data_IF_263345457594
#
_entry.id   IF_263345457594
#
_cell.length_a   1.000
_cell.length_b   1.000
_cell.length_c   1.000
_cell.angle_alpha   90.00
_cell.angle_beta   90.00
_cell.angle_gamma   90.00
#
_symmetry.space_group_name_H-M   'P 1'
#
loop_
_entity.id
_entity.type
_entity.pdbx_description
1 polymer ?
#
# COMPACT_ATOMS: atom_id res chain seq x y z
N UNK A 1 71.31 38.66 4.60
CA UNK A 1 69.68 40.05 4.45
C UNK A 1 68.54 39.27 4.60
N UNK A 2 67.90 40.29 5.40
CA UNK A 2 66.86 40.19 6.17
C UNK A 2 66.06 40.20 5.41
N UNK A 3 64.23 40.09 6.24
CA UNK A 3 62.62 40.34 5.72
C UNK A 3 62.17 38.59 5.79
N UNK A 4 61.33 38.75 7.63
CA UNK A 4 59.80 39.37 7.64
C UNK A 4 58.90 39.93 7.33
N UNK A 5 57.87 38.52 7.75
CA UNK A 5 56.16 39.07 7.78
C UNK A 5 55.24 39.43 6.98
N UNK A 6 54.50 38.59 6.85
CA UNK A 6 53.01 38.83 7.12
C UNK A 6 52.05 38.04 6.93
N UNK A 7 51.29 37.34 7.65
CA UNK A 7 50.00 37.15 7.57
C UNK A 7 48.77 38.81 8.39
N UNK A 8 47.19 38.88 7.70
CA UNK A 8 46.58 37.71 7.42
C UNK A 8 45.76 38.13 6.30
N UNK A 9 44.45 37.80 5.95
CA UNK A 9 43.08 37.99 5.81
C UNK A 9 42.10 37.26 5.34
N UNK A 10 41.11 36.96 6.22
CA UNK A 10 39.57 36.62 5.77
C UNK A 10 38.94 36.08 4.59
N UNK A 11 38.14 34.70 4.39
CA UNK A 11 37.16 34.74 3.77
C UNK A 11 35.96 33.79 4.79
N UNK A 12 34.92 34.75 5.19
CA UNK A 12 33.40 33.95 5.47
C UNK A 12 32.96 33.37 4.40
N UNK A 13 33.16 31.92 4.21
CA UNK A 13 32.14 31.48 3.23
C UNK A 13 30.96 30.85 4.09
N UNK A 14 29.29 31.43 3.46
CA UNK A 14 28.46 31.16 4.26
C UNK A 14 27.95 30.11 4.28
N UNK A 15 27.55 29.63 5.73
CA UNK A 15 26.57 28.74 6.17
C UNK A 15 25.11 28.80 4.79
N UNK A 16 25.16 27.53 4.46
CA UNK A 16 24.00 26.88 4.08
C UNK A 16 23.15 25.67 4.61
N UNK A 17 21.94 26.33 5.09
CA UNK A 17 21.54 25.96 6.35
C UNK A 17 20.83 24.84 5.31
N UNK A 18 21.24 23.87 5.47
CA UNK A 18 20.16 22.86 4.25
C UNK A 18 19.48 22.23 5.46
N UNK A 19 18.18 23.03 5.11
CA UNK A 19 17.17 22.37 5.99
C UNK A 19 16.60 21.03 6.07
N UNK A 20 16.32 19.83 6.92
CA UNK A 20 15.77 18.88 6.24
C UNK A 20 14.97 19.04 5.63
N UNK A 21 15.28 18.40 4.30
CA UNK A 21 13.57 18.49 3.73
C UNK A 21 12.94 17.25 4.20
N UNK A 22 11.66 17.77 4.87
CA UNK A 22 11.10 16.23 4.85
C UNK A 22 10.62 15.89 4.08
N UNK A 23 10.99 14.60 3.50
CA UNK A 23 10.54 13.77 2.81
C UNK A 23 9.15 13.54 3.30
N UNK A 24 8.04 13.65 2.76
CA UNK A 24 6.46 12.96 3.55
C UNK A 24 6.49 11.84 2.91
N UNK A 25 6.55 11.03 4.03
CA UNK A 25 7.09 9.75 4.09
C UNK A 25 5.57 9.02 3.92
N UNK A 26 5.56 8.31 2.50
CA UNK A 26 4.27 7.84 2.59
C UNK A 26 3.87 6.10 3.58
N UNK A 27 2.52 6.03 3.49
CA UNK A 27 2.34 5.09 4.20
C UNK A 27 2.59 3.56 3.44
N UNK A 28 3.21 2.82 4.16
CA UNK A 28 3.37 1.41 3.14
C UNK A 28 2.72 0.37 5.28
N UNK A 29 2.09 -0.79 3.67
CA UNK A 29 1.31 -1.51 4.88
C UNK A 29 1.32 -2.77 4.25
N UNK A 30 1.87 -4.17 4.91
CA UNK A 30 2.31 -5.07 4.47
C UNK A 30 0.90 -5.86 5.05
N UNK A 31 -0.11 -7.02 4.21
CA UNK A 31 -1.28 -7.29 4.79
C UNK A 31 -0.65 -8.99 4.07
N UNK A 32 -1.22 -9.96 5.23
CA UNK A 32 -0.60 -11.11 5.16
C UNK A 32 -2.26 -12.10 4.40
N UNK A 33 -2.07 -12.91 4.17
CA UNK A 33 -3.55 -13.16 3.90
C UNK A 33 -3.15 -14.45 2.47
N UNK A 34 -4.39 -15.07 2.15
CA UNK A 34 -4.58 -15.85 0.75
C UNK A 34 -4.67 -14.92 -0.55
N UNK A 35 -4.04 -15.10 -1.49
CA UNK A 35 -3.53 -14.83 -3.11
C UNK A 35 -4.95 -15.70 -3.82
N UNK A 36 -5.92 -15.51 -3.94
CA UNK A 36 -6.71 -16.32 -4.68
C UNK A 36 -6.65 -15.77 -6.45
N UNK A 37 -5.90 -15.19 -6.83
CA UNK A 37 -5.52 -14.69 -8.23
C UNK A 37 -4.45 -14.09 -8.71
N UNK A 38 -3.59 -14.31 -9.28
CA UNK A 38 -2.87 -13.21 -10.09
C UNK A 38 -2.42 -14.04 -11.80
N UNK A 39 -3.12 -12.96 -12.22
CA UNK A 39 -2.80 -12.83 -13.89
C UNK A 39 -1.76 -11.74 -14.46
N UNK A 40 -0.84 -12.11 -14.89
CA UNK A 40 0.72 -11.13 -15.41
C UNK A 40 0.27 -11.03 -16.98
N UNK A 41 -0.33 -9.86 -17.61
CA UNK A 41 -0.33 -9.97 -19.24
C UNK A 41 -0.88 -11.29 -19.67
N UNK A 42 -2.11 -11.37 -18.85
CA UNK A 42 -3.02 -12.89 -19.49
C UNK A 42 -2.43 -14.19 -18.86
N UNK A 43 -0.99 -14.29 -18.27
CA UNK A 43 -0.93 -15.46 -17.64
C UNK A 43 -1.08 -16.08 -16.57
N UNK A 44 -1.24 -16.45 -16.06
CA UNK A 44 -2.52 -17.03 -14.68
C UNK A 44 -1.03 -17.86 -14.18
N UNK A 45 -0.35 -16.93 -12.80
CA UNK A 45 0.30 -18.00 -12.04
C UNK A 45 0.07 -18.13 -10.58
N UNK A 46 -1.23 -17.72 -10.33
CA UNK A 46 -1.75 -17.93 -8.81
C UNK A 46 -1.24 -18.86 -8.09
N UNK A 47 -0.97 -20.10 -8.58
CA UNK A 47 -0.10 -20.84 -7.76
C UNK A 47 1.82 -20.61 -7.24
N UNK A 48 2.38 -19.50 -8.16
CA UNK A 48 2.77 -19.06 -7.12
C UNK A 48 3.14 -17.98 -6.33
N UNK A 49 1.57 -17.14 -6.51
CA UNK A 49 1.28 -16.11 -5.83
C UNK A 49 1.49 -16.20 -4.23
N UNK A 50 2.41 -14.73 -3.69
CA UNK A 50 2.82 -15.40 -2.18
C UNK A 50 1.67 -14.61 -1.11
N UNK A 51 1.39 -15.06 -0.22
CA UNK A 51 0.79 -14.87 1.04
C UNK A 51 0.83 -13.32 1.33
N UNK A 52 0.76 -12.58 0.61
CA UNK A 52 1.48 -11.20 1.21
C UNK A 52 0.80 -10.36 0.02
N UNK A 53 -0.02 -8.83 0.87
CA UNK A 53 0.12 -7.83 -0.19
C UNK A 53 0.59 -6.59 0.24
N UNK A 54 1.15 -5.94 -0.43
CA UNK A 54 1.76 -4.76 0.27
C UNK A 54 0.73 -3.80 -0.62
N UNK A 55 0.36 -2.90 0.26
CA UNK A 55 -0.31 -1.31 0.09
C UNK A 55 0.34 -0.09 0.34
N UNK A 56 0.95 0.67 -0.21
CA UNK A 56 1.67 1.76 -1.00
C UNK A 56 0.78 3.37 -0.84
N UNK A 57 0.41 4.02 0.05
CA UNK A 57 -0.03 5.34 -0.13
C UNK A 57 1.02 6.37 -0.08
N UNK A 58 1.06 7.14 -1.39
CA UNK A 58 2.12 8.38 -1.15
C UNK A 58 2.19 9.23 -2.57
N UNK A 59 1.57 10.54 -2.42
CA UNK A 59 1.39 11.61 -2.87
C UNK A 59 0.24 11.46 -4.26
N UNK A 60 -0.48 10.97 -2.72
CA UNK A 60 -2.05 10.98 -3.42
C UNK A 60 -2.02 9.35 -4.95
N UNK A 61 -1.53 8.56 -4.62
CA UNK A 61 -1.25 7.59 -5.02
C UNK A 61 -1.33 6.21 -4.03
N UNK A 62 -2.15 5.17 -4.56
CA UNK A 62 -1.86 4.10 -4.03
C UNK A 62 -2.26 2.82 -4.73
N UNK A 63 -0.70 2.24 -3.91
CA UNK A 63 -0.11 0.87 -5.09
C UNK A 63 -1.03 -0.08 -4.36
N UNK A 64 -1.07 -1.28 -5.13
CA UNK A 64 -1.33 -2.68 -4.59
C UNK A 64 0.28 -3.44 -5.22
N UNK A 65 0.59 -3.48 -4.39
CA UNK A 65 1.82 -4.80 -4.91
C UNK A 65 1.59 -6.45 -4.35
N UNK A 66 1.21 -7.15 -5.72
CA UNK A 66 1.44 -8.61 -5.70
C UNK A 66 2.91 -8.75 -5.71
N UNK A 67 3.26 -10.01 -5.21
CA UNK A 67 4.52 -10.88 -5.60
C UNK A 67 3.88 -12.74 -5.88
N UNK A 68 4.94 -12.94 -6.92
CA UNK A 68 5.47 -14.12 -6.89
C UNK A 68 6.15 -15.10 -6.02
N UNK A 69 6.90 -16.31 -5.66
CA UNK A 69 7.75 -16.93 -5.33
C UNK A 69 8.92 -16.92 -6.14
N UNK A 70 8.67 -17.48 -7.31
CA UNK A 70 9.47 -16.92 -8.85
C UNK A 70 10.18 -15.37 -8.98
N UNK A 71 10.28 -14.65 -8.16
CA UNK A 71 10.71 -13.28 -8.33
C UNK A 71 9.90 -12.60 -9.77
N UNK A 72 8.56 -13.14 -10.07
CA UNK A 72 7.50 -12.23 -10.56
C UNK A 72 6.87 -11.57 -9.53
N UNK A 73 6.59 -10.42 -10.25
CA UNK A 73 5.16 -9.28 -9.22
C UNK A 73 4.67 -8.53 -10.02
N UNK A 74 3.47 -7.93 -9.78
CA UNK A 74 2.28 -7.29 -10.52
C UNK A 74 2.05 -5.67 -9.19
N UNK A 75 2.44 -4.63 -9.54
CA UNK A 75 1.92 -3.31 -9.21
C UNK A 75 0.49 -3.00 -10.02
N UNK A 76 -0.16 -2.44 -8.91
CA UNK A 76 -1.35 -1.98 -9.71
C UNK A 76 -1.44 -0.78 -8.38
N UNK A 77 -1.34 0.63 -9.65
CA UNK A 77 -1.98 2.20 -8.83
C UNK A 77 -2.57 2.83 -9.54
N UNK A 78 -3.25 3.90 -8.93
CA UNK A 78 -3.96 5.15 -9.40
C UNK A 78 -3.97 6.11 -8.22
N UNK A 79 -4.84 7.07 -8.52
CA UNK A 79 -5.34 7.49 -7.43
C UNK A 79 -6.17 7.37 -6.53
N UNK A 80 -5.67 8.04 -5.21
CA UNK A 80 -6.03 7.17 -4.01
C UNK A 80 -5.43 7.50 -2.77
N UNK A 81 -6.10 7.83 -1.61
CA UNK A 81 -5.62 7.62 0.02
C UNK A 81 -5.94 6.97 0.13
N UNK A 82 -5.27 6.78 1.63
CA UNK A 82 -5.43 5.69 2.43
C UNK A 82 -7.02 5.69 3.59
N UNK A 83 -7.86 4.87 3.20
CA UNK A 83 -9.25 5.28 3.65
C UNK A 83 -9.26 4.48 4.59
N UNK A 84 -9.93 5.03 5.90
CA UNK A 84 -10.14 4.68 6.98
C UNK A 84 -12.04 3.70 6.64
N UNK A 85 -12.24 2.71 6.66
CA UNK A 85 -13.24 1.73 6.46
C UNK A 85 -15.10 2.44 7.10
N UNK A 86 -14.92 3.09 5.81
CA UNK A 86 -16.44 3.67 6.00
C UNK A 86 -17.93 2.99 5.86
N UNK A 87 -18.66 3.11 6.59
CA UNK A 87 -19.88 1.38 6.00
C UNK A 87 -20.18 2.01 4.81
N UNK A 88 -20.19 1.10 3.87
CA UNK A 88 -21.80 0.89 3.31
C UNK A 88 -21.23 1.88 2.03
N UNK A 89 -20.22 1.44 0.95
CA UNK A 89 -20.34 1.06 -0.48
C UNK A 89 -19.53 0.35 -1.32
N UNK A 90 -19.31 -0.34 -2.37
CA UNK A 90 -18.14 -0.94 -3.17
C UNK A 90 -16.93 0.30 -3.92
N UNK A 91 -16.38 0.00 -2.47
CA UNK A 91 -15.35 1.20 -2.60
C UNK A 91 -14.33 0.69 -4.38
N UNK A 92 -14.38 1.53 -5.11
CA UNK A 92 -13.45 1.33 -6.02
C UNK A 92 -12.59 1.98 -6.22
N UNK A 93 -11.37 1.53 -6.03
CA UNK A 93 -9.78 2.20 -5.95
C UNK A 93 -9.38 2.23 -7.56
N UNK A 94 -9.35 3.70 -8.77
CA UNK A 94 -9.21 3.55 -10.00
C UNK A 94 -7.77 3.21 -9.79
N UNK A 95 -7.44 2.46 -11.40
CA UNK A 95 -6.06 1.77 -11.79
C UNK A 95 -6.22 3.03 -13.15
N UNK A 96 -4.67 3.70 -12.93
CA UNK A 96 -4.18 4.10 -14.44
C UNK A 96 -2.64 3.60 -14.76
N UNK A 97 -2.37 2.55 -13.89
CA UNK A 97 -0.81 2.11 -14.31
C UNK A 97 -1.09 0.54 -13.53
N UNK A 98 -0.43 -0.21 -14.58
CA UNK A 98 0.08 -1.34 -13.92
C UNK A 98 1.37 -1.31 -14.12
N UNK A 99 2.57 -2.07 -13.21
CA UNK A 99 3.81 -2.21 -13.63
C UNK A 99 3.82 -3.87 -13.13
N UNK A 100 4.14 -4.81 -14.27
CA UNK A 100 4.93 -5.79 -13.63
C UNK A 100 6.04 -6.28 -13.71
N UNK A 101 6.70 -6.77 -12.74
CA UNK A 101 8.47 -6.67 -12.88
C UNK A 101 8.65 -8.04 -12.72
N UNK A 102 10.09 -8.35 -12.86
CA UNK A 102 10.70 -9.66 -12.72
C UNK A 102 11.97 -9.35 -11.66
N UNK A 103 12.32 -10.07 -10.56
CA UNK A 103 13.43 -10.42 -10.08
C UNK A 103 14.53 -11.47 -10.23
N UNK A 104 15.41 -11.44 -10.83
CA UNK A 104 16.45 -12.16 -11.39
C UNK A 104 17.81 -11.64 -10.93
N UNK A 105 18.88 -12.33 -10.85
CA UNK A 105 20.13 -12.62 -10.63
C UNK A 105 20.57 -11.06 -10.67
N UNK A 106 20.40 -10.55 -11.90
CA UNK A 106 20.93 -8.96 -12.46
C UNK A 106 20.19 -8.33 -11.50
N UNK A 107 19.16 -8.28 -11.13
CA UNK A 107 18.23 -7.36 -10.68
C UNK A 107 16.61 -7.25 -10.23
N UNK A 108 16.48 -6.15 -10.81
CA UNK A 108 14.70 -6.30 -11.01
C UNK A 108 14.43 -5.48 -11.84
N UNK A 109 13.55 -6.02 -12.67
CA UNK A 109 13.60 -5.27 -14.23
C UNK A 109 11.80 -5.09 -13.49
N UNK A 110 11.47 -3.50 -14.21
CA UNK A 110 9.74 -3.23 -14.33
C UNK A 110 9.45 -2.77 -15.87
N UNK A 111 8.37 -2.91 -16.09
CA UNK A 111 7.97 -2.84 -17.49
C UNK A 111 6.21 -1.64 -16.76
N UNK A 112 6.59 -0.87 -16.66
CA UNK A 112 5.25 0.23 -16.23
C UNK A 112 4.90 0.24 -17.36
N UNK A 113 3.43 0.48 -17.30
CA UNK A 113 2.43 0.70 -18.69
C UNK A 113 1.20 1.55 -17.89
N UNK A 114 0.65 2.11 -18.76
CA UNK A 114 -0.61 3.16 -18.91
C UNK A 114 -1.88 1.91 -18.89
N UNK A 115 -2.64 2.37 -17.65
CA UNK A 115 -4.14 0.74 -17.55
C UNK A 115 -5.16 1.21 -17.37
N UNK A 116 -6.29 1.01 -18.07
CA UNK A 116 -7.54 1.12 -17.26
C UNK A 116 -8.19 -0.19 -16.21
N UNK A 117 -8.12 0.56 -15.29
CA UNK A 117 -9.34 -0.43 -14.05
C UNK A 117 -9.52 0.01 -13.28
N UNK A 118 -9.66 -1.02 -11.97
CA UNK A 118 -10.23 -0.69 -10.42
C UNK A 118 -9.79 -1.56 -10.01
N UNK A 119 -9.44 -1.52 -8.72
CA UNK A 119 -9.56 -2.36 -7.24
C UNK A 119 -10.92 -2.00 -6.54
N UNK A 120 -11.70 -3.55 -6.53
CA UNK A 120 -13.14 -3.62 -5.44
C UNK A 120 -12.51 -4.41 -3.91
N UNK A 121 -13.03 -3.59 -3.21
CA UNK A 121 -13.44 -3.93 -1.96
C UNK A 121 -14.24 -4.17 -1.32
N UNK A 122 -14.24 -5.87 -1.03
CA UNK A 122 -15.77 -6.19 -0.72
C UNK A 122 -15.49 -7.34 0.65
N UNK A 123 -16.45 -7.75 1.66
CA UNK A 123 -16.52 -8.75 2.38
C UNK A 123 -17.14 -10.00 2.23
N UNK A 124 -16.32 -11.11 1.71
CA UNK A 124 -16.91 -12.31 1.30
C UNK A 124 -17.48 -13.02 2.40
N UNK A 125 -17.29 -12.71 3.36
CA UNK A 125 -17.40 -14.25 4.57
C UNK A 125 -17.22 -12.96 5.98
N UNK A 126 -17.77 -12.99 6.64
CA UNK A 126 -17.71 -12.27 8.08
C UNK A 126 -16.24 -12.65 8.70
N UNK A 127 -15.61 -10.95 8.94
CA UNK A 127 -14.17 -10.73 9.51
C UNK A 127 -13.04 -11.21 8.38
N UNK A 128 -13.87 -11.47 6.77
CA UNK A 128 -12.93 -11.25 5.94
C UNK A 128 -13.10 -10.18 5.34
N UNK A 129 -11.86 -9.53 4.27
CA UNK A 129 -12.18 -8.65 3.31
C UNK A 129 -11.55 -9.44 2.20
N UNK A 130 -11.88 -8.95 0.70
CA UNK A 130 -11.28 -9.12 -0.79
C UNK A 130 -11.07 -8.11 -1.07
N UNK A 131 -9.80 -7.61 -1.67
CA UNK A 131 -9.58 -6.60 -2.32
C UNK A 131 -8.98 -7.30 -3.75
N UNK A 132 -9.67 -7.01 -4.71
CA UNK A 132 -9.94 -7.71 -6.07
C UNK A 132 -9.72 -6.31 -6.82
N UNK A 133 -7.76 -6.93 -8.20
CA UNK A 133 -7.51 -5.64 -8.64
C UNK A 133 -7.75 -6.25 -10.39
N UNK A 134 -8.52 -5.28 -11.19
CA UNK A 134 -8.47 -5.68 -12.38
C UNK A 134 -8.08 -4.88 -13.31
N UNK A 135 -7.22 -4.45 -14.31
CA UNK A 135 -6.90 -4.03 -15.54
C UNK A 135 -6.41 -4.37 -16.93
N UNK A 136 -6.73 -3.13 -17.96
CA UNK A 136 -6.19 -4.02 -18.95
C UNK A 136 -4.98 -2.76 -19.74
N UNK A 137 -4.24 -3.83 -20.02
CA UNK A 137 -2.98 -2.51 -20.47
C UNK A 137 -2.41 -3.16 -21.74
N UNK A 138 -2.48 -2.43 -23.29
CA UNK A 138 -2.33 -3.36 -24.47
C UNK A 138 -2.47 -3.96 -25.00
N UNK A 139 -4.00 -4.27 -24.47
CA UNK A 139 -4.65 -5.75 -24.94
C UNK A 139 -4.44 -6.83 -24.21
N UNK A 140 -3.79 -6.57 -23.21
CA UNK A 140 -3.50 -7.58 -21.99
C UNK A 140 -4.05 -7.63 -21.02
N UNK A 141 -4.34 -8.64 -19.99
CA UNK A 141 -5.10 -8.46 -18.78
C UNK A 141 -4.73 -8.28 -17.69
N UNK A 142 -4.14 -8.13 -16.51
CA UNK A 142 -3.84 -7.80 -15.45
C UNK A 142 -5.04 -8.06 -14.50
N UNK A 143 -4.68 -8.89 -13.57
CA UNK A 143 -6.00 -9.16 -12.69
C UNK A 143 -5.09 -10.12 -11.12
N UNK A 144 -5.58 -9.18 -9.99
CA UNK A 144 -5.37 -9.43 -8.67
C UNK A 144 -6.08 -9.60 -7.70
N UNK A 145 -6.20 -10.68 -6.96
CA UNK A 145 -7.33 -10.74 -5.91
C UNK A 145 -6.74 -11.64 -4.66
N UNK A 146 -6.56 -10.48 -3.53
CA UNK A 146 -6.19 -11.17 -2.59
C UNK A 146 -7.37 -11.00 -1.36
N UNK A 147 -7.52 -12.06 -0.12
CA UNK A 147 -8.60 -12.26 0.93
C UNK A 147 -7.50 -11.98 2.60
N UNK A 148 -7.91 -11.07 3.18
CA UNK A 148 -7.19 -11.22 4.49
C UNK A 148 -8.24 -11.24 5.36
N UNK A 149 -7.86 -11.52 6.44
CA UNK A 149 -8.65 -11.14 7.90
C UNK A 149 -9.03 -9.51 7.60
N UNK A 150 -10.10 -9.04 8.41
CA UNK A 150 -10.76 -7.70 8.73
C UNK A 150 -9.79 -7.55 10.27
N UNK A 151 -8.65 -6.83 10.13
CA UNK A 151 -8.10 -6.03 11.65
C UNK A 151 -9.43 -5.53 12.10
N UNK A 152 -10.10 -6.26 13.25
CA UNK A 152 -10.91 -5.96 14.50
C UNK A 152 -10.40 -4.38 14.79
N UNK A 153 -10.62 -3.56 14.37
CA UNK A 153 -10.30 -1.84 14.92
C UNK A 153 -11.52 -0.81 13.61
N UNK A 154 -12.22 -0.91 13.98
CA UNK A 154 -13.25 0.18 13.92
C UNK A 154 -14.88 -0.56 14.21
N UNK A 155 -15.11 -1.07 15.67
CA UNK A 155 -16.84 -1.15 15.96
C UNK A 155 -17.10 0.06 15.88
N UNK A 156 -18.47 0.00 15.54
CA UNK A 156 -19.54 1.11 15.94
C UNK A 156 -19.99 0.20 17.26
N UNK A 157 -20.22 0.75 18.29
CA UNK A 157 -20.31 0.06 19.68
C UNK A 157 -21.70 -0.65 19.14
N UNK A 158 -22.00 -1.73 20.06
CA UNK A 158 -23.24 -1.88 20.78
C UNK A 158 -22.92 -2.49 22.39
N UNK A 159 -23.46 -1.29 23.16
CA UNK A 159 -23.83 -1.31 24.34
C UNK A 159 -24.33 -2.27 25.33
N UNK A 160 -23.00 -3.11 26.11
CA UNK A 160 -23.17 -3.41 27.24
C UNK A 160 -23.66 -2.71 28.64
N UNK A 161 -25.00 -1.90 28.68
CA UNK A 161 -25.72 -1.88 29.57
C UNK A 161 -25.91 -2.87 31.03
N UNK A 162 -24.73 -2.26 31.84
CA UNK A 162 -24.25 -3.00 32.97
C UNK A 162 -26.21 -2.72 33.97
N UNK A 163 -26.51 -3.62 33.75
CA UNK A 163 -27.39 -3.86 34.66
C UNK A 163 -27.34 -4.17 36.24
N UNK A 164 -27.50 -3.44 37.03
CA UNK A 164 -26.61 -3.12 38.66
C UNK A 164 -28.00 -3.83 39.15
N UNK A 165 -27.59 -4.30 40.64
CA UNK A 165 -28.83 -5.53 40.92
C UNK A 165 -29.70 -4.31 42.09
N UNK A 166 -30.52 -4.70 41.57
CA UNK A 166 -31.66 -4.22 42.53
C UNK A 166 -31.85 -4.59 43.69
N UNK A 167 -31.88 -3.58 44.68
CA UNK A 167 -32.34 -3.86 46.11
C UNK A 167 -33.55 -4.22 46.58
N UNK A 168 -33.66 -5.27 47.29
CA UNK A 168 -35.74 -5.17 47.76
C UNK A 168 -35.84 -4.04 48.88
N UNK A 169 -37.15 -4.20 49.12
CA UNK A 169 -37.29 -3.46 50.11
C UNK A 169 -37.65 -3.79 51.57
N UNK A 170 -37.06 -3.23 52.37
CA UNK A 170 -37.28 -3.57 53.96
C UNK A 170 -38.48 -4.03 54.56
N UNK A 171 -38.69 -4.84 55.64
CA UNK A 171 -40.11 -4.71 55.86
C UNK A 171 -40.32 -3.96 56.87
#
# INVERSE_FOLDING_TARGET
MTIRSRAPLLALLGLLAAGPASAQQGAEVTITGRCERLVIGGLDITQNCKEQLVNTVSRGRTTFDFAAWDGQSLSFSGAGTQHEQTEETEQLQPISLVVPGMKNKEGIVRSPAPAVGSCKFSKPEPGKTMIACEATSQGKTYAGVFITETKAGAEPGKDGVKDGPANPPKP
#
